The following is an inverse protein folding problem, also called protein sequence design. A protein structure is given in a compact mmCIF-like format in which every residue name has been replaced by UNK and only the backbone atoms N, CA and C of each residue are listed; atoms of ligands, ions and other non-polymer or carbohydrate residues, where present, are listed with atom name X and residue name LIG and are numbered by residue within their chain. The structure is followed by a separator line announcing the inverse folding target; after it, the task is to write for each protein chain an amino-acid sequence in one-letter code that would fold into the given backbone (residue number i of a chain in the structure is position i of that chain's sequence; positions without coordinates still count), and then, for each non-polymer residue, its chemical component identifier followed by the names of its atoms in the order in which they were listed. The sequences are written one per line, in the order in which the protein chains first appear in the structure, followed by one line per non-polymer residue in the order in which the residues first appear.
data_IF_034854516293
#
_entry.id   IF_034854516293
#
_cell.length_a   1.000
_cell.length_b   1.000
_cell.length_c   1.000
_cell.angle_alpha   90.00
_cell.angle_beta   90.00
_cell.angle_gamma   90.00
#
_symmetry.space_group_name_H-M   'P 1'
#
loop_
_entity.id
_entity.type
_entity.pdbx_description
1 polymer ?
#
# COMPACT_ATOMS: atom_id res chain seq x y z
N UNK A 1 28.05 -2.47 -12.21
CA UNK A 1 27.61 -2.75 -13.18
C UNK A 1 27.71 -2.51 -14.71
N UNK A 2 28.24 -1.73 -15.00
CA UNK A 2 28.86 -1.51 -16.15
C UNK A 2 28.04 -1.20 -17.80
N UNK A 3 26.31 -0.98 -17.44
CA UNK A 3 25.60 -0.68 -18.11
C UNK A 3 25.60 0.65 -18.73
N UNK A 4 25.55 0.63 -20.38
CA UNK A 4 26.21 1.60 -21.16
C UNK A 4 24.93 3.04 -20.77
N UNK A 5 25.39 4.37 -20.72
CA UNK A 5 24.58 5.29 -20.53
C UNK A 5 23.21 5.58 -21.11
N UNK A 6 23.04 4.87 -22.43
CA UNK A 6 21.74 5.12 -23.07
C UNK A 6 21.17 3.82 -23.01
N UNK A 7 21.31 2.99 -22.34
CA UNK A 7 20.13 1.92 -21.81
C UNK A 7 20.02 1.81 -21.14
N UNK A 8 20.06 3.32 -19.81
CA UNK A 8 19.20 3.66 -18.82
C UNK A 8 19.10 4.84 -18.35
N UNK A 9 18.08 5.87 -18.58
CA UNK A 9 18.23 7.09 -18.61
C UNK A 9 16.95 7.30 -17.16
N UNK A 10 17.22 8.37 -16.60
CA UNK A 10 16.27 8.94 -15.46
C UNK A 10 15.92 10.25 -15.41
N UNK A 11 14.54 10.35 -15.62
CA UNK A 11 14.35 12.01 -15.78
C UNK A 11 13.59 11.98 -14.15
N UNK A 12 13.89 13.27 -13.75
CA UNK A 12 13.42 13.42 -12.54
C UNK A 12 12.19 14.48 -12.63
N UNK A 13 11.17 14.48 -12.48
CA UNK A 13 10.22 15.62 -12.29
C UNK A 13 9.11 15.22 -11.74
N UNK A 14 7.60 15.64 -11.85
CA UNK A 14 6.20 15.71 -11.35
C UNK A 14 5.71 14.96 -12.76
N UNK A 15 4.25 14.86 -12.81
CA UNK A 15 3.67 14.30 -13.90
C UNK A 15 3.72 14.76 -14.83
N UNK A 16 3.73 16.08 -15.35
CA UNK A 16 4.38 16.84 -16.56
C UNK A 16 5.93 16.23 -16.71
N UNK A 17 6.24 15.42 -16.39
CA UNK A 17 7.47 14.64 -16.55
C UNK A 17 6.94 13.34 -17.47
N UNK A 18 6.15 12.86 -16.09
CA UNK A 18 5.60 11.51 -16.95
C UNK A 18 4.98 11.71 -18.05
N UNK A 19 3.90 12.46 -18.28
CA UNK A 19 3.48 12.68 -19.73
C UNK A 19 4.17 12.88 -20.85
N UNK A 20 4.91 14.01 -20.59
CA UNK A 20 6.17 13.87 -21.45
C UNK A 20 6.89 12.53 -21.72
N UNK A 21 6.95 11.57 -20.90
CA UNK A 21 7.64 10.30 -21.30
C UNK A 21 7.12 9.25 -21.83
N UNK A 22 5.56 9.33 -21.64
CA UNK A 22 4.73 8.51 -22.23
C UNK A 22 4.13 9.00 -23.57
N UNK A 23 4.53 10.05 -23.73
CA UNK A 23 4.46 10.74 -25.14
C UNK A 23 5.55 10.55 -26.06
N UNK A 24 6.64 9.85 -25.62
CA UNK A 24 7.50 9.69 -26.63
C UNK A 24 7.34 8.23 -27.66
N UNK A 25 8.16 8.02 -28.59
CA UNK A 25 8.09 6.87 -29.43
C UNK A 25 8.56 5.53 -28.41
N UNK A 26 7.85 5.28 -27.25
CA UNK A 26 8.68 4.07 -26.76
C UNK A 26 7.52 3.13 -26.87
N UNK A 27 7.93 1.91 -26.92
CA UNK A 27 7.39 0.49 -27.48
C UNK A 27 6.35 -0.38 -25.85
N UNK A 28 6.51 0.56 -25.03
CA UNK A 28 5.84 -0.02 -23.98
C UNK A 28 5.95 0.59 -22.72
N UNK A 29 5.01 0.71 -21.58
CA UNK A 29 4.91 0.88 -20.38
C UNK A 29 4.35 0.78 -19.33
N UNK A 30 5.51 0.84 -18.45
CA UNK A 30 5.28 0.26 -16.76
C UNK A 30 5.18 1.35 -15.91
N UNK A 31 3.78 1.12 -14.96
CA UNK A 31 3.70 1.64 -14.18
C UNK A 31 2.90 1.38 -13.00
N UNK A 32 3.61 1.98 -11.87
CA UNK A 32 3.31 1.33 -10.31
C UNK A 32 2.72 2.65 -9.54
N UNK A 33 1.44 2.74 -9.25
CA UNK A 33 0.76 4.20 -8.60
C UNK A 33 -0.78 4.10 -8.38
N UNK A 34 -1.27 5.19 -8.43
CA UNK A 34 -2.72 5.13 -8.09
C UNK A 34 -3.64 4.66 -9.12
N UNK A 35 -4.84 3.67 -9.00
CA UNK A 35 -5.59 3.63 -9.79
C UNK A 35 -6.30 4.57 -10.74
N UNK A 36 -6.40 5.88 -10.32
CA UNK A 36 -6.97 7.03 -11.45
C UNK A 36 -5.62 7.45 -11.99
N UNK A 37 -4.32 7.33 -11.76
CA UNK A 37 -3.72 7.78 -12.89
C UNK A 37 -3.41 6.55 -13.69
N UNK A 38 -2.99 5.42 -13.64
CA UNK A 38 -3.01 4.04 -14.34
C UNK A 38 -3.96 4.41 -15.18
N UNK A 39 -5.28 4.45 -15.01
CA UNK A 39 -6.71 4.47 -15.54
C UNK A 39 -6.32 5.92 -17.03
N UNK A 40 -5.75 6.64 -16.39
CA UNK A 40 -5.42 7.87 -17.98
C UNK A 40 -4.52 7.70 -18.01
N UNK A 41 -3.16 6.91 -17.94
CA UNK A 41 -2.13 6.29 -18.95
C UNK A 41 -2.61 5.06 -19.43
N UNK A 42 -3.18 4.20 -19.55
CA UNK A 42 -3.76 3.26 -20.05
C UNK A 42 -4.54 3.80 -21.48
N UNK A 43 -5.76 5.11 -21.23
CA UNK A 43 -6.42 5.67 -22.08
C UNK A 43 -5.78 6.17 -23.18
N UNK A 44 -4.76 6.83 -22.84
CA UNK A 44 -4.15 7.87 -23.34
C UNK A 44 -3.22 6.95 -24.58
N UNK A 45 -2.42 5.94 -23.94
CA UNK A 45 -1.80 4.85 -24.75
C UNK A 45 -2.59 3.73 -25.83
N UNK A 46 -3.99 3.60 -25.69
CA UNK A 46 -4.54 2.70 -25.91
C UNK A 46 -4.84 3.02 -27.66
N UNK A 47 -5.04 3.95 -28.54
CA UNK A 47 -4.50 4.21 -29.85
C UNK A 47 -3.20 3.33 -30.55
N UNK A 48 -2.27 3.35 -29.71
CA UNK A 48 -1.09 2.85 -30.19
C UNK A 48 -0.75 1.41 -30.07
N UNK A 49 -1.39 1.02 -29.47
CA UNK A 49 -1.53 -0.65 -28.94
C UNK A 49 -0.26 -1.03 -28.78
N UNK A 50 0.60 -0.63 -28.08
CA UNK A 50 1.76 -0.89 -27.31
C UNK A 50 1.53 -1.31 -25.65
N UNK A 51 2.39 -2.34 -25.35
CA UNK A 51 2.25 -3.18 -24.03
C UNK A 51 2.61 -2.12 -22.70
N UNK A 52 0.92 -1.75 -21.80
CA UNK A 52 1.04 -1.62 -20.96
C UNK A 52 0.58 -2.86 -19.33
N UNK A 53 1.77 -2.45 -18.49
CA UNK A 53 1.84 -2.86 -17.15
C UNK A 53 1.58 -1.90 -16.43
N UNK A 54 0.42 -1.95 -15.19
CA UNK A 54 0.07 -1.53 -14.60
C UNK A 54 -0.42 -2.36 -13.50
N UNK A 55 0.58 -1.71 -12.21
CA UNK A 55 0.15 -2.12 -10.73
C UNK A 55 -0.13 -0.74 -9.93
N UNK A 56 -1.60 -1.01 -9.75
CA UNK A 56 -2.44 -0.25 -9.22
C UNK A 56 -2.38 -0.74 -7.44
N UNK A 57 -3.50 0.34 -7.00
CA UNK A 57 -3.51 0.14 -5.38
C UNK A 57 -4.77 -0.41 -5.11
N UNK A 58 -4.88 -1.52 -4.33
CA UNK A 58 -5.52 -3.06 -4.03
C UNK A 58 -6.64 -2.23 -2.90
N UNK A 59 -7.00 -3.04 -1.81
CA UNK A 59 -8.05 -3.18 -0.76
C UNK A 59 -8.40 -4.49 -0.10
N UNK A 60 -7.12 -5.00 0.39
CA UNK A 60 -6.59 -6.37 -0.08
C UNK A 60 -7.75 -6.83 1.81
N UNK A 61 -8.40 -7.73 1.18
CA UNK A 61 -9.22 -8.55 2.59
C UNK A 61 -8.61 -9.80 3.39
N UNK A 62 -8.49 -9.81 4.53
CA UNK A 62 -7.84 -10.73 4.92
C UNK A 62 -8.67 -11.47 6.19
N UNK A 63 -9.06 -12.64 5.81
CA UNK A 63 -10.42 -13.61 6.52
C UNK A 63 -9.80 -14.78 7.11
N UNK A 64 -10.26 -14.37 8.77
CA UNK A 64 -10.16 -15.13 9.93
C UNK A 64 -11.33 -15.95 10.08
N UNK A 65 -11.51 -17.53 9.57
CA UNK A 65 -12.38 -18.56 10.04
C UNK A 65 -12.47 -19.14 11.21
N UNK A 66 -13.21 -19.63 11.96
CA UNK A 66 -13.52 -20.60 12.80
C UNK A 66 -12.78 -21.51 13.41
N UNK A 67 -12.31 -22.10 12.34
CA UNK A 67 -11.14 -23.25 12.73
C UNK A 67 -9.53 -22.96 12.49
N UNK A 68 -9.79 -21.20 12.59
CA UNK A 68 -8.04 -20.66 12.71
C UNK A 68 -7.79 -21.37 14.05
N UNK A 69 -6.44 -22.56 13.92
CA UNK A 69 -6.06 -23.14 14.62
C UNK A 69 -5.04 -22.36 15.94
N UNK A 70 -4.60 -21.13 15.72
CA UNK A 70 -4.34 -20.04 16.21
C UNK A 70 -4.71 -18.36 16.13
N UNK A 71 -5.64 -18.04 16.77
CA UNK A 71 -6.61 -17.03 16.87
C UNK A 71 -5.17 -15.69 16.90
N UNK A 72 -4.44 -15.83 17.73
CA UNK A 72 -3.42 -14.99 17.92
C UNK A 72 -2.35 -14.90 17.40
N UNK A 73 -1.64 -15.65 16.84
CA UNK A 73 -0.92 -16.34 15.72
C UNK A 73 -1.22 -14.46 14.50
N UNK A 74 -2.85 -15.95 13.68
CA UNK A 74 -3.40 -14.54 12.90
C UNK A 74 -3.97 -13.64 12.95
N UNK A 75 -4.09 -12.67 14.38
CA UNK A 75 -4.33 -11.54 14.45
C UNK A 75 -2.75 -10.52 14.50
N UNK A 76 -1.38 -11.46 15.01
CA UNK A 76 -0.64 -10.64 14.87
C UNK A 76 -0.08 -10.65 13.35
N UNK A 77 -0.04 -11.66 12.68
CA UNK A 77 0.20 -11.14 11.04
C UNK A 77 -0.68 -10.57 10.54
N UNK A 78 -2.25 -10.04 11.03
CA UNK A 78 -2.85 -9.52 9.98
C UNK A 78 -2.62 -8.22 10.53
N UNK A 79 -2.20 -7.71 11.82
CA UNK A 79 -1.89 -6.64 12.38
C UNK A 79 -0.65 -5.71 11.88
N UNK A 80 0.49 -7.08 11.77
CA UNK A 80 1.89 -6.61 11.06
C UNK A 80 1.88 -6.73 9.52
N UNK A 81 1.03 -6.93 8.86
CA UNK A 81 0.78 -6.82 7.54
C UNK A 81 -0.23 -5.44 6.92
N UNK A 82 -1.44 -4.89 7.77
CA UNK A 82 -2.14 -3.77 7.55
C UNK A 82 -1.09 -2.55 8.43
N UNK A 83 0.10 -2.80 8.93
CA UNK A 83 1.04 -1.54 9.27
C UNK A 83 2.66 -1.48 9.27
N UNK A 84 3.14 -2.49 8.13
CA UNK A 84 4.30 -2.79 7.81
C UNK A 84 4.66 -1.57 6.90
N UNK A 85 5.70 -1.19 7.05
CA UNK A 85 5.72 -0.12 6.36
C UNK A 85 4.74 1.29 6.82
N UNK A 86 4.17 1.47 7.61
CA UNK A 86 3.09 2.41 8.13
C UNK A 86 1.66 2.36 7.35
N UNK A 87 1.51 1.12 7.06
CA UNK A 87 0.60 0.92 5.74
C UNK A 87 0.57 1.34 4.56
N UNK A 88 1.41 1.88 4.09
CA UNK A 88 1.60 2.09 2.33
C UNK A 88 2.08 1.26 1.71
N UNK A 89 1.61 0.16 1.41
CA UNK A 89 2.13 -0.82 0.66
C UNK A 89 0.60 -1.25 -0.20
N UNK A 90 0.98 -1.44 -1.69
CA UNK A 90 -0.50 -1.48 -2.70
C UNK A 90 -0.52 -3.15 -1.77
N UNK A 91 -0.02 -3.99 -1.31
CA UNK A 91 -0.87 -5.25 -0.78
C UNK A 91 -0.59 -5.55 0.86
N UNK A 92 -0.98 -3.96 1.52
CA UNK A 92 -1.05 -4.02 2.91
C UNK A 92 -2.59 -4.58 3.47
N UNK A 93 -2.77 -4.95 4.33
CA UNK A 93 -4.48 -5.53 4.98
C UNK A 93 -4.94 -4.26 5.15
N UNK A 94 -5.87 -3.89 4.29
CA UNK A 94 -7.02 -2.98 4.38
C UNK A 94 -8.55 -3.15 4.87
N UNK A 95 -8.81 -4.54 4.96
CA UNK A 95 -9.93 -5.56 5.76
C UNK A 95 -10.02 -5.78 6.35
N UNK A 96 -9.94 -6.02 7.54
CA UNK A 96 -10.03 -8.00 8.16
C UNK A 96 -11.44 -8.24 8.17
N UNK A 97 -11.70 -9.09 8.46
CA UNK A 97 -12.92 -9.76 8.24
C UNK A 97 -13.12 -11.06 9.17
N UNK A 98 -13.37 -10.87 10.29
CA UNK A 98 -12.92 -12.25 11.52
C UNK A 98 -14.62 -12.53 11.97
N UNK A 99 -14.55 -14.61 11.80
CA UNK A 99 -15.67 -15.07 12.33
C UNK A 99 -15.98 -14.52 13.49
N UNK A 100 -17.70 -14.72 13.78
CA UNK A 100 -17.92 -14.17 15.08
C UNK A 100 -17.56 -15.02 16.12
N UNK A 101 -17.52 -16.30 16.15
CA UNK A 101 -17.12 -17.36 16.84
C UNK A 101 -15.77 -17.11 18.03
N UNK A 102 -14.87 -16.22 17.34
CA UNK A 102 -13.64 -15.74 17.13
C UNK A 102 -12.92 -14.46 17.53
N UNK A 103 -14.11 -13.77 17.03
CA UNK A 103 -13.69 -12.71 16.74
C UNK A 103 -12.83 -11.90 18.25
N UNK A 104 -13.96 -11.78 19.69
CA UNK A 104 -13.32 -11.27 20.75
C UNK A 104 -11.90 -11.66 21.09
N UNK A 105 -11.69 -13.00 20.83
CA UNK A 105 -9.84 -13.44 21.55
C UNK A 105 -8.70 -12.80 20.20
N UNK A 106 -9.73 -12.64 18.80
CA UNK A 106 -8.99 -12.10 17.41
C UNK A 106 -8.55 -10.40 17.89
N UNK A 107 -9.79 -9.48 18.17
CA UNK A 107 -9.53 -8.25 18.52
C UNK A 107 -8.83 -8.31 19.69
N UNK A 108 -8.74 -8.36 21.09
CA UNK A 108 -8.39 -9.07 21.87
C UNK A 108 -6.55 -8.90 21.52
N UNK A 109 -6.20 -9.56 21.01
CA UNK A 109 -5.03 -10.30 20.40
C UNK A 109 -4.00 -9.17 19.18
N UNK A 110 -5.17 -8.67 18.70
CA UNK A 110 -4.98 -7.69 17.43
C UNK A 110 -5.07 -6.12 18.32
N UNK A 111 -5.21 -5.94 18.75
CA UNK A 111 -4.70 -4.50 20.13
C UNK A 111 -3.85 -4.86 20.43
N UNK A 112 -3.59 -6.28 21.40
CA UNK A 112 -2.32 -6.25 22.09
C UNK A 112 -1.00 -5.76 21.30
N UNK A 113 -1.22 -6.46 20.07
CA UNK A 113 -0.05 -6.38 18.59
C UNK A 113 0.12 -4.91 18.66
N UNK A 114 -0.65 -4.39 18.24
CA UNK A 114 -0.72 -2.89 17.78
C UNK A 114 -0.22 -1.93 18.49
N UNK A 115 -0.66 -2.33 19.84
CA UNK A 115 -0.04 -1.55 20.65
C UNK A 115 1.49 -1.80 21.35
N UNK A 116 1.84 -2.64 20.80
CA UNK A 116 3.22 -3.58 21.23
C UNK A 116 4.32 -2.85 19.79
N UNK A 117 3.63 -1.99 18.93
CA UNK A 117 4.68 -1.66 18.12
C UNK A 117 5.08 -0.01 18.68
N UNK A 118 6.22 0.35 18.36
CA UNK A 118 6.94 1.03 18.61
C UNK A 118 7.20 2.35 17.53
N UNK A 119 6.52 3.41 17.48
CA UNK A 119 6.96 4.32 16.76
C UNK A 119 7.74 5.61 16.85
N UNK A 120 8.75 5.80 15.95
CA UNK A 120 10.17 6.20 16.10
C UNK A 120 10.65 7.14 15.29
N UNK A 121 12.16 7.32 14.92
CA UNK A 121 12.95 7.81 14.44
C UNK A 121 13.76 6.60 13.47
N UNK A 122 12.77 6.38 11.98
CA UNK A 122 13.14 5.32 11.54
C UNK A 122 14.98 4.83 10.93
N UNK A 123 16.22 5.30 11.55
CA UNK A 123 17.39 5.03 12.06
C UNK A 123 17.39 4.33 13.18
N UNK A 124 16.29 4.14 13.98
CA UNK A 124 16.84 3.50 15.38
C UNK A 124 16.33 1.95 15.32
N UNK A 125 16.86 0.60 15.92
CA UNK A 125 16.88 -0.64 15.27
C UNK A 125 15.83 -0.69 16.38
N UNK A 126 15.16 -0.23 17.52
CA UNK A 126 13.71 -0.53 17.62
C UNK A 126 12.63 0.30 17.43
N UNK A 127 12.60 1.23 16.30
CA UNK A 127 11.47 1.16 15.82
C UNK A 127 10.66 0.99 15.02
N UNK A 128 9.70 0.20 15.16
CA UNK A 128 9.09 -0.62 13.77
C UNK A 128 7.88 0.29 12.92
N UNK A 129 7.24 1.30 13.37
CA UNK A 129 6.64 2.57 12.98
C UNK A 129 7.42 3.80 12.57
N UNK A 130 7.61 3.56 10.95
CA UNK A 130 8.10 5.28 10.57
C UNK A 130 7.42 6.31 10.56
N UNK A 131 7.58 7.85 9.93
CA UNK A 131 6.97 8.67 8.95
C UNK A 131 6.03 8.15 8.31
N UNK A 132 4.59 8.55 8.21
CA UNK A 132 3.97 8.82 6.93
C UNK A 132 4.96 9.58 5.99
N UNK A 133 4.94 8.90 4.37
CA UNK A 133 5.32 9.91 3.55
C UNK A 133 5.06 11.47 3.36
N UNK A 134 3.75 11.01 3.77
CA UNK A 134 3.26 12.90 2.71
C UNK A 134 2.57 13.89 4.02
N UNK A 135 2.46 15.14 4.54
CA UNK A 135 2.09 15.52 5.45
C UNK A 135 0.72 15.70 5.28
N UNK A 136 -0.07 15.09 4.47
CA UNK A 136 -1.19 15.45 4.39
C UNK A 136 -2.02 13.91 4.65
N UNK A 137 -1.38 13.00 5.12
CA UNK A 137 -1.45 11.32 5.04
C UNK A 137 -2.46 11.32 6.68
N UNK A 138 -1.65 11.92 7.40
CA UNK A 138 -2.34 11.77 8.70
C UNK A 138 -3.99 12.04 8.67
N UNK A 139 -4.24 13.48 8.43
CA UNK A 139 -5.51 13.93 8.40
C UNK A 139 -6.02 12.97 7.11
N UNK A 140 -5.99 12.59 6.56
CA UNK A 140 -6.85 11.54 5.90
C UNK A 140 -6.92 10.32 6.56
N UNK A 141 -6.07 9.80 6.75
CA UNK A 141 -6.13 8.50 7.89
C UNK A 141 -7.38 9.01 9.06
N UNK A 142 -7.07 9.84 9.52
CA UNK A 142 -8.06 10.41 10.93
C UNK A 142 -9.19 10.18 10.21
N UNK A 143 -9.66 11.19 8.93
CA UNK A 143 -10.81 11.28 8.56
C UNK A 143 -11.74 9.48 8.60
N UNK A 144 -10.94 8.91 7.97
CA UNK A 144 -11.20 7.80 7.79
C UNK A 144 -11.83 6.87 9.18
N UNK A 145 -10.92 7.36 10.26
CA UNK A 145 -11.06 6.84 11.90
C UNK A 145 -12.27 6.98 11.77
N UNK A 146 -12.69 8.56 11.67
CA UNK A 146 -14.04 9.37 12.20
C UNK A 146 -15.24 8.90 11.34
N UNK A 147 -14.86 8.46 10.13
CA UNK A 147 -16.19 8.23 9.40
C UNK A 147 -16.30 6.74 10.13
N UNK A 148 -15.40 5.78 10.66
CA UNK A 148 -15.98 4.53 10.76
C UNK A 148 -16.25 4.61 12.51
N UNK A 149 -16.00 5.57 13.55
CA UNK A 149 -16.80 5.73 14.02
C UNK A 149 -18.16 6.33 14.51
N UNK A 150 -18.54 7.43 13.25
CA UNK A 150 -19.61 7.78 12.74
C UNK A 150 -20.53 6.93 12.74
N UNK A 151 -20.38 5.76 12.19
CA UNK A 151 -21.18 4.15 11.71
C UNK A 151 -21.59 3.45 12.46
#
# INVERSE_FOLDING_TARGET
AGVPKEVFATVIGTADAGVALASQPIDGLFFTGSNRTGSRLAASLAPRMIPVQLELGGKDPCYVCDDVPDVAAAAAAAIDGAMYNAGQSCCSVERIYVHEAVYDDFLEAAVSTAQSFKMGDPSSQDTYLGPLALPSHPTFLQSQVDDAVEK
#
